data_IF_542344518510
#
_entry.id   IF_542344518510
#
_cell.length_a   1.000
_cell.length_b   1.000
_cell.length_c   1.000
_cell.angle_alpha   90.00
_cell.angle_beta   90.00
_cell.angle_gamma   90.00
#
_symmetry.space_group_name_H-M   'P 1'
#
loop_
_entity.id
_entity.type
_entity.pdbx_description
1 polymer ?
#
# COMPACT_ATOMS: atom_id res chain seq x y z
N UNK A 1 2.06 32.88 10.89
CA UNK A 1 3.40 32.36 10.51
C UNK A 1 2.70 31.01 10.38
N UNK A 2 4.04 30.43 9.19
CA UNK A 2 3.69 29.48 8.41
C UNK A 2 4.29 28.35 9.56
N UNK A 3 3.22 26.90 9.76
CA UNK A 3 4.18 26.27 10.33
C UNK A 3 4.02 25.07 9.30
N UNK A 4 5.52 25.49 8.50
CA UNK A 4 6.08 24.96 7.58
C UNK A 4 6.04 23.33 8.15
N UNK A 5 5.53 22.35 8.53
CA UNK A 5 5.95 21.09 8.89
C UNK A 5 7.33 20.73 8.20
N UNK A 6 8.28 20.95 8.59
CA UNK A 6 9.71 20.24 8.19
C UNK A 6 9.24 19.23 7.21
N UNK A 7 9.36 18.68 6.07
CA UNK A 7 9.16 17.29 5.51
C UNK A 7 10.07 16.47 6.47
N UNK A 8 11.78 16.89 6.93
CA UNK A 8 12.63 16.50 7.19
C UNK A 8 11.84 16.03 8.75
N UNK A 9 10.81 16.45 9.56
CA UNK A 9 10.15 15.84 11.04
C UNK A 9 9.34 14.84 10.67
N UNK A 10 8.50 14.01 9.59
CA UNK A 10 8.24 12.83 8.99
C UNK A 10 9.25 11.72 8.74
N UNK A 11 10.26 11.58 9.45
CA UNK A 11 10.94 10.58 8.47
C UNK A 11 12.14 10.44 9.64
N UNK A 12 11.85 9.02 10.36
CA UNK A 12 12.23 8.65 11.59
C UNK A 12 13.68 7.88 10.84
N UNK A 13 14.68 8.22 10.22
CA UNK A 13 15.75 8.43 10.17
C UNK A 13 16.81 8.60 11.13
N UNK A 14 16.26 9.73 12.12
CA UNK A 14 17.75 10.22 13.14
C UNK A 14 17.91 9.51 13.82
N UNK A 15 17.59 8.44 13.77
CA UNK A 15 18.17 7.02 15.05
C UNK A 15 18.88 6.02 14.20
N UNK A 16 19.70 6.58 13.17
CA UNK A 16 20.71 5.58 12.18
C UNK A 16 21.90 5.34 13.08
N UNK A 17 22.25 4.57 13.38
CA UNK A 17 23.96 3.76 13.65
C UNK A 17 24.44 3.30 12.69
N UNK A 18 25.12 5.11 12.13
CA UNK A 18 26.13 4.57 10.93
C UNK A 18 27.76 3.79 10.67
N UNK A 19 28.03 3.40 11.94
CA UNK A 19 29.10 2.47 12.25
C UNK A 19 28.61 0.63 11.90
N UNK A 20 27.11 1.08 12.57
CA UNK A 20 26.45 -0.50 11.78
C UNK A 20 26.18 -0.65 10.74
N UNK A 21 26.01 0.26 9.85
CA UNK A 21 25.27 0.22 8.31
C UNK A 21 25.82 -0.36 7.51
N UNK A 22 27.15 -0.07 7.40
CA UNK A 22 27.65 -0.89 6.66
C UNK A 22 28.07 -2.48 6.48
N UNK A 23 28.43 -3.24 7.93
CA UNK A 23 28.13 -4.31 8.62
C UNK A 23 26.77 -4.85 8.10
N UNK A 24 25.99 -4.31 8.32
CA UNK A 24 24.73 -5.03 8.10
C UNK A 24 24.35 -4.91 6.25
N UNK A 25 24.46 -4.25 5.95
CA UNK A 25 24.36 -3.66 4.41
C UNK A 25 25.18 -5.05 3.59
N UNK A 26 25.94 -5.28 4.20
CA UNK A 26 26.90 -6.51 3.91
C UNK A 26 26.82 -8.15 4.28
N UNK A 27 26.11 -7.82 5.34
CA UNK A 27 25.68 -9.09 5.61
C UNK A 27 23.98 -9.73 4.92
N UNK A 28 23.18 -8.45 4.16
CA UNK A 28 22.37 -8.26 3.52
C UNK A 28 22.72 -8.78 1.97
N UNK A 29 23.75 -7.87 1.62
CA UNK A 29 24.47 -8.49 0.44
C UNK A 29 24.89 -10.18 0.26
N UNK A 30 25.67 -10.37 1.37
CA UNK A 30 25.71 -11.96 1.27
C UNK A 30 24.81 -13.18 1.43
N UNK A 31 23.73 -12.51 2.19
CA UNK A 31 22.40 -13.53 2.14
C UNK A 31 22.06 -13.40 0.51
N UNK A 32 21.84 -12.66 0.21
CA UNK A 32 21.11 -12.74 -1.15
C UNK A 32 22.15 -13.05 -2.29
N UNK A 33 23.79 -12.80 -1.83
CA UNK A 33 24.63 -13.75 -3.25
C UNK A 33 24.15 -15.13 -2.57
N UNK A 34 24.06 -15.64 -1.67
CA UNK A 34 24.06 -17.26 -0.74
C UNK A 34 22.69 -17.72 -1.33
N UNK A 35 21.67 -17.04 -1.38
CA UNK A 35 19.95 -17.26 -1.87
C UNK A 35 20.28 -17.47 -3.86
N UNK A 36 21.26 -16.24 -4.81
CA UNK A 36 21.75 -16.55 -5.31
C UNK A 36 22.02 -18.11 -6.21
N UNK A 37 23.09 -18.01 -5.31
CA UNK A 37 23.83 -19.39 -5.57
C UNK A 37 23.52 -20.26 -5.34
N UNK A 38 22.43 -20.57 -4.28
CA UNK A 38 22.21 -22.18 -3.86
C UNK A 38 20.58 -22.47 -4.50
N UNK A 39 19.96 -21.14 -4.45
CA UNK A 39 18.51 -21.11 -4.94
C UNK A 39 18.13 -21.02 -6.41
N UNK A 40 18.11 -22.19 -6.91
CA UNK A 40 17.66 -22.64 -8.59
C UNK A 40 16.23 -22.05 -8.35
N UNK A 41 15.73 -21.81 -7.67
CA UNK A 41 14.13 -21.64 -7.27
C UNK A 41 13.82 -20.47 -6.55
N UNK A 42 14.80 -19.28 -6.28
CA UNK A 42 14.47 -17.98 -5.31
C UNK A 42 13.23 -17.34 -5.54
N UNK A 43 12.62 -17.37 -6.34
CA UNK A 43 11.12 -16.73 -6.98
C UNK A 43 10.08 -18.12 -6.37
N UNK A 44 10.06 -19.22 -6.19
CA UNK A 44 9.10 -19.94 -5.56
C UNK A 44 9.63 -19.72 -4.05
N UNK A 45 10.39 -19.37 -3.63
CA UNK A 45 10.88 -19.33 -2.00
C UNK A 45 9.86 -17.93 -1.87
N UNK A 46 10.26 -16.67 -2.97
CA UNK A 46 9.91 -15.17 -2.38
C UNK A 46 8.30 -15.47 -2.04
N UNK A 47 7.66 -16.24 -3.74
CA UNK A 47 6.08 -15.92 -3.56
C UNK A 47 5.76 -16.84 -2.68
N UNK A 48 5.93 -18.09 -1.97
CA UNK A 48 5.72 -18.98 -0.77
C UNK A 48 5.73 -18.20 0.13
N UNK A 49 6.45 -17.40 0.50
CA UNK A 49 6.89 -16.12 1.66
C UNK A 49 5.80 -15.24 1.57
N UNK A 50 5.94 -14.85 0.64
CA UNK A 50 4.85 -13.93 0.36
C UNK A 50 3.20 -14.20 0.07
N UNK A 51 2.70 -15.11 -0.05
CA UNK A 51 1.36 -15.73 0.40
C UNK A 51 1.10 -16.48 1.47
N UNK A 52 2.59 -16.76 2.34
CA UNK A 52 2.19 -16.85 3.50
C UNK A 52 1.31 -15.68 4.42
N UNK A 53 2.40 -14.60 4.37
CA UNK A 53 1.72 -13.34 4.51
C UNK A 53 0.77 -12.63 4.56
N UNK A 54 0.41 -12.78 3.20
CA UNK A 54 -0.79 -12.45 2.68
C UNK A 54 -1.60 -12.84 3.18
N UNK A 55 -1.58 -14.19 3.52
CA UNK A 55 -2.62 -15.17 3.96
C UNK A 55 -2.79 -14.70 5.56
N UNK A 56 -1.55 -14.47 6.17
CA UNK A 56 -2.08 -13.62 7.88
C UNK A 56 -2.62 -12.61 8.10
N UNK A 57 -2.14 -11.72 6.86
CA UNK A 57 -2.77 -10.40 6.71
C UNK A 57 -4.24 -10.36 6.70
N UNK A 58 -4.33 -11.51 5.29
CA UNK A 58 -6.24 -11.91 4.94
C UNK A 58 -6.79 -12.44 5.88
N UNK A 59 -6.34 -13.43 7.18
CA UNK A 59 -6.71 -14.16 8.30
C UNK A 59 -6.90 -12.66 9.50
N UNK A 60 -6.25 -12.07 9.65
CA UNK A 60 -6.64 -10.80 10.38
C UNK A 60 -7.56 -10.06 9.71
N UNK A 61 -8.06 -10.20 8.30
CA UNK A 61 -9.15 -9.62 7.49
C UNK A 61 -10.23 -10.42 7.11
N UNK A 62 -10.76 -11.84 7.46
CA UNK A 62 -11.03 -13.02 6.61
C UNK A 62 -12.20 -13.03 7.81
N UNK A 63 -12.89 -11.72 7.98
CA UNK A 63 -14.41 -11.79 7.83
C UNK A 63 -14.91 -10.73 7.03
N UNK A 64 -14.84 -11.49 6.07
CA UNK A 64 -15.60 -11.37 4.39
C UNK A 64 -15.03 -10.22 3.55
N UNK A 65 -14.65 -11.62 2.66
CA UNK A 65 -14.26 -11.18 0.92
C UNK A 65 -15.62 -11.64 -0.06
N UNK A 66 -16.13 -11.02 -0.66
CA UNK A 66 -16.80 -11.47 -1.75
C UNK A 66 -17.32 -10.06 -2.52
N UNK A 67 -16.68 -9.41 -3.27
CA UNK A 67 -17.05 -8.46 -4.39
C UNK A 67 -17.30 -9.00 -5.57
N UNK A 68 -18.58 -8.99 -5.57
CA UNK A 68 -19.22 -8.75 -7.33
C UNK A 68 -19.35 -7.72 -7.45
N UNK A 69 -18.93 -7.03 -8.65
CA UNK A 69 -19.58 -6.08 -9.20
C UNK A 69 -20.57 -5.46 -10.06
N UNK A 70 -21.49 -5.08 -9.55
CA UNK A 70 -22.36 -4.94 -10.33
C UNK A 70 -23.01 -3.21 -9.88
N UNK A 71 -23.39 -2.95 -10.89
CA UNK A 71 -24.12 -2.06 -11.84
C UNK A 71 -23.93 -1.55 -12.53
N UNK A 72 -24.97 -1.68 -13.69
CA UNK A 72 -25.12 -0.61 -15.07
C UNK A 72 -25.64 0.31 -14.92
N UNK A 73 -25.38 1.34 -15.64
CA UNK A 73 -26.30 1.96 -16.37
C UNK A 73 -25.65 3.67 -16.63
N UNK A 74 -25.44 3.26 -17.86
CA UNK A 74 -25.46 4.17 -19.20
C UNK A 74 -24.25 4.07 -20.46
N UNK A 75 -25.20 3.92 -21.58
CA UNK A 75 -24.49 4.04 -22.38
C UNK A 75 -23.70 4.72 -23.60
N UNK A 76 -22.30 4.25 -23.56
CA UNK A 76 -21.59 4.96 -25.04
C UNK A 76 -20.60 4.14 -24.98
N UNK A 77 -21.10 3.37 -26.58
CA UNK A 77 -20.22 2.63 -27.39
C UNK A 77 -19.15 3.07 -27.87
N UNK A 78 -17.73 3.20 -27.33
CA UNK A 78 -16.11 3.20 -28.16
C UNK A 78 -15.44 2.42 -27.90
N UNK A 79 -15.33 1.46 -28.83
CA UNK A 79 -14.45 -0.09 -29.46
C UNK A 79 -13.09 0.68 -28.77
N UNK A 80 -12.50 -0.20 -28.14
CA UNK A 80 -11.00 -0.12 -27.47
C UNK A 80 -11.00 -1.61 -28.00
N UNK A 81 -10.18 -1.71 -29.24
CA UNK A 81 -9.66 -3.30 -29.57
C UNK A 81 -8.57 -3.77 -28.40
N UNK A 82 -8.98 -4.83 -28.10
CA UNK A 82 -8.34 -5.93 -27.53
C UNK A 82 -7.14 -6.24 -28.51
N UNK A 83 -6.01 -5.34 -28.22
CA UNK A 83 -4.60 -6.18 -28.71
C UNK A 83 -4.02 -7.38 -28.05
N UNK A 84 -4.54 -8.56 -28.23
CA UNK A 84 -4.23 -9.99 -27.86
C UNK A 84 -2.90 -10.04 -28.56
N UNK A 85 -1.53 -9.38 -28.40
CA UNK A 85 -0.71 -9.80 -28.49
C UNK A 85 -0.03 -10.68 -28.32
N UNK A 86 -0.41 -12.23 -28.81
CA UNK A 86 0.32 -13.19 -28.46
C UNK A 86 2.04 -13.39 -28.63
N UNK A 87 2.18 -12.83 -27.61
CA UNK A 87 4.11 -13.10 -27.95
C UNK A 87 4.26 -14.26 -26.58
N UNK A 88 4.59 -15.45 -27.14
CA UNK A 88 5.36 -16.40 -26.39
C UNK A 88 6.92 -15.91 -26.28
N UNK A 89 7.54 -15.58 -25.19
CA UNK A 89 8.31 -14.89 -24.90
C UNK A 89 8.57 -15.62 -23.13
N UNK A 90 9.79 -16.25 -22.96
CA UNK A 90 10.40 -16.95 -22.16
C UNK A 90 9.97 -16.25 -20.86
N UNK A 91 8.74 -17.01 -19.96
CA UNK A 91 8.46 -16.49 -18.39
C UNK A 91 10.63 -16.64 -18.26
N UNK A 92 10.52 -15.31 -17.86
CA UNK A 92 11.86 -15.24 -16.81
C UNK A 92 10.95 -14.82 -15.75
N UNK A 93 11.09 -16.07 -14.64
CA UNK A 93 9.97 -15.39 -13.26
C UNK A 93 10.61 -14.01 -12.61
N UNK A 94 9.77 -12.96 -13.04
CA UNK A 94 10.22 -12.26 -12.40
C UNK A 94 9.71 -11.60 -11.26
N UNK A 95 10.82 -11.35 -10.48
CA UNK A 95 10.73 -11.10 -9.10
C UNK A 95 10.34 -9.45 -8.41
N UNK A 96 9.30 -9.06 -7.97
CA UNK A 96 9.15 -7.66 -7.53
C UNK A 96 10.05 -6.94 -6.70
N UNK A 97 10.64 -6.21 -6.96
CA UNK A 97 12.18 -5.51 -5.58
C UNK A 97 11.57 -5.76 -4.41
N UNK A 98 10.25 -5.36 -4.31
CA UNK A 98 9.90 -4.92 -2.95
C UNK A 98 9.53 -6.08 -2.58
N UNK A 99 9.08 -7.48 -3.02
CA UNK A 99 9.00 -8.97 -2.76
C UNK A 99 10.19 -9.89 -2.28
N UNK A 100 11.16 -9.34 -3.31
CA UNK A 100 12.39 -9.79 -2.74
C UNK A 100 13.19 -9.12 -1.32
N UNK A 101 12.62 -7.61 -1.53
CA UNK A 101 13.46 -6.80 0.05
C UNK A 101 12.35 -7.43 1.01
N UNK A 102 11.76 -7.75 1.00
CA UNK A 102 10.52 -8.07 2.09
C UNK A 102 11.07 -9.47 2.32
N UNK A 103 11.61 -10.37 1.25
CA UNK A 103 11.64 -11.73 2.14
C UNK A 103 13.20 -11.82 2.64
N UNK A 104 14.33 -11.28 1.96
CA UNK A 104 15.63 -10.84 1.97
C UNK A 104 15.44 -10.41 3.97
N UNK A 105 14.89 -9.15 3.95
CA UNK A 105 14.88 -8.37 5.66
C UNK A 105 14.33 -9.73 6.33
N UNK A 106 13.20 -10.04 5.90
CA UNK A 106 13.02 -11.11 7.25
C UNK A 106 13.13 -12.45 7.09
N UNK A 107 14.07 -13.24 6.28
CA UNK A 107 15.19 -14.11 6.27
C UNK A 107 16.45 -13.84 6.74
N UNK A 108 16.85 -12.90 7.35
CA UNK A 108 18.17 -13.01 7.11
C UNK A 108 18.37 -13.10 9.19
N UNK A 109 19.64 -14.26 8.85
CA UNK A 109 19.55 -14.65 10.42
C UNK A 109 20.20 -13.19 11.41
N UNK A 110 21.04 -12.28 10.84
CA UNK A 110 21.73 -11.27 11.81
C UNK A 110 20.57 -10.09 12.11
N UNK A 111 20.37 -9.14 12.79
CA UNK A 111 19.33 -8.37 12.90
C UNK A 111 19.70 -7.09 12.14
N UNK A 112 19.25 -6.38 11.29
CA UNK A 112 19.27 -5.41 9.80
C UNK A 112 18.70 -4.40 9.84
N UNK A 113 18.68 -3.86 11.28
CA UNK A 113 17.28 -2.78 11.78
C UNK A 113 17.95 -1.28 11.37
N UNK A 114 19.07 -1.13 10.79
CA UNK A 114 19.29 0.37 9.98
C UNK A 114 18.95 0.37 8.73
N UNK A 115 19.74 -1.05 8.54
CA UNK A 115 19.62 -1.07 6.63
C UNK A 115 18.07 -1.00 6.37
N UNK A 116 17.04 -2.14 7.28
CA UNK A 116 15.80 -2.27 7.02
C UNK A 116 14.94 -0.58 7.46
N UNK A 117 15.45 0.20 8.23
CA UNK A 117 14.88 1.58 8.49
C UNK A 117 14.97 2.04 6.91
N UNK A 118 16.33 2.27 6.22
CA UNK A 118 16.36 2.50 4.87
C UNK A 118 15.56 2.47 3.81
N UNK A 119 15.69 0.78 3.92
CA UNK A 119 14.99 0.04 2.36
C UNK A 119 13.33 0.34 2.88
N UNK A 120 12.68 0.45 4.17
CA UNK A 120 11.32 1.10 4.04
C UNK A 120 11.34 2.18 3.76
N UNK A 121 12.40 3.04 3.83
CA UNK A 121 11.91 4.44 3.99
C UNK A 121 11.86 4.95 1.75
N UNK A 122 12.56 3.64 1.40
CA UNK A 122 12.96 4.11 -0.16
C UNK A 122 11.58 3.85 -0.87
N UNK A 123 10.55 2.45 0.22
CA UNK A 123 9.62 1.84 -0.51
C UNK A 123 8.46 2.82 0.11
N UNK A 124 8.39 3.97 0.66
CA UNK A 124 7.90 4.56 1.23
C UNK A 124 7.16 5.32 0.05
N UNK A 125 8.41 6.02 -0.64
CA UNK A 125 8.44 6.82 -1.74
C UNK A 125 7.63 6.39 -2.78
N UNK A 126 6.27 6.80 -3.17
CA UNK A 126 5.80 6.46 -4.44
C UNK A 126 6.60 6.70 -5.99
N UNK A 127 6.85 5.83 -6.61
CA UNK A 127 7.51 5.95 -7.91
C UNK A 127 6.83 6.83 -8.96
N UNK A 128 5.47 6.83 -9.23
CA UNK A 128 5.05 7.89 -9.85
C UNK A 128 3.89 8.69 -9.20
N UNK A 129 3.46 9.93 -9.71
CA UNK A 129 2.36 10.74 -9.32
C UNK A 129 1.20 9.90 -9.50
N UNK A 130 1.14 8.79 -10.64
CA UNK A 130 -0.35 8.05 -10.95
C UNK A 130 -0.49 8.01 -9.31
N UNK A 131 -0.47 7.93 -8.10
CA UNK A 131 -1.48 7.58 -6.83
C UNK A 131 -2.29 9.06 -6.63
N UNK A 132 -1.04 10.19 -6.90
CA UNK A 132 -1.56 11.55 -6.48
C UNK A 132 -2.81 11.98 -7.55
N UNK A 133 -2.43 11.84 -8.68
CA UNK A 133 -3.52 11.39 -10.31
C UNK A 133 -4.74 10.99 -9.95
N UNK A 134 -4.73 9.93 -8.81
CA UNK A 134 -5.82 8.93 -8.64
C UNK A 134 -6.90 9.94 -7.24
N UNK A 135 -5.95 10.51 -6.68
CA UNK A 135 -6.50 11.01 -5.34
C UNK A 135 -7.50 12.43 -5.84
N UNK A 136 -6.83 13.21 -6.90
CA UNK A 136 -7.16 14.45 -7.89
C UNK A 136 -8.50 13.68 -8.43
N UNK A 137 -8.11 12.82 -8.66
CA UNK A 137 -9.54 12.55 -9.87
C UNK A 137 -10.62 12.34 -8.88
N UNK A 138 -10.73 11.55 -7.54
CA UNK A 138 -11.05 11.11 -6.65
C UNK A 138 -12.13 12.61 -5.95
N UNK A 139 -11.33 13.55 -6.29
CA UNK A 139 -11.25 15.12 -5.49
C UNK A 139 -12.62 15.38 -6.36
N UNK A 140 -11.95 15.68 -7.24
CA UNK A 140 -12.70 16.08 -8.68
C UNK A 140 -14.24 15.72 -8.94
N UNK A 141 -14.16 14.03 -8.43
CA UNK A 141 -15.92 13.58 -8.62
C UNK A 141 -16.84 14.08 -7.51
N UNK A 142 -15.81 14.46 -6.56
CA UNK A 142 -16.23 15.06 -5.09
C UNK A 142 -16.61 16.81 -4.97
N UNK A 143 -15.97 17.00 -5.62
CA UNK A 143 -15.78 18.36 -6.03
C UNK A 143 -16.54 19.27 -7.62
N UNK A 144 -17.63 18.87 -7.84
CA UNK A 144 -18.26 19.25 -8.70
C UNK A 144 -19.23 20.10 -8.79
N UNK A 145 -19.26 21.22 -9.27
CA UNK A 145 -20.15 22.45 -9.24
C UNK A 145 -21.68 22.08 -9.73
N UNK A 146 -21.96 21.10 -10.37
CA UNK A 146 -22.97 20.83 -11.16
C UNK A 146 -23.52 19.75 -10.12
N UNK A 147 -23.48 19.29 -9.44
CA UNK A 147 -23.77 17.93 -8.35
C UNK A 147 -23.90 17.86 -6.70
N UNK A 148 -22.36 18.48 -6.28
CA UNK A 148 -22.12 18.37 -4.88
C UNK A 148 -21.03 19.07 -4.69
N UNK A 149 -21.67 20.27 -4.11
CA UNK A 149 -21.09 21.86 -3.34
C UNK A 149 -20.85 20.75 -1.84
N UNK A 150 -19.58 19.60 -2.11
CA UNK A 150 -19.19 19.38 -0.65
C UNK A 150 -18.27 20.64 -0.12
N UNK A 151 -18.51 20.90 1.35
CA UNK A 151 -17.13 21.84 1.80
C UNK A 151 -15.51 21.24 1.78
N UNK A 152 -14.72 21.74 1.84
CA UNK A 152 -13.33 20.88 1.41
C UNK A 152 -13.07 20.08 2.76
N UNK A 153 -13.48 20.39 3.96
CA UNK A 153 -13.67 19.73 4.96
C UNK A 153 -14.04 18.19 4.79
N UNK A 154 -15.14 18.10 4.62
CA UNK A 154 -16.03 17.50 3.99
C UNK A 154 -15.16 16.10 2.99
N UNK A 155 -14.67 16.83 1.79
CA UNK A 155 -14.06 16.06 1.09
C UNK A 155 -12.62 15.76 1.20
N UNK A 156 -11.99 16.42 1.90
CA UNK A 156 -10.98 15.82 2.34
C UNK A 156 -11.53 14.40 3.85
N UNK A 157 -12.43 14.72 4.51
CA UNK A 157 -12.80 13.62 5.02
C UNK A 157 -13.20 12.33 4.66
N UNK A 158 -13.88 12.37 3.34
CA UNK A 158 -14.38 11.32 2.63
C UNK A 158 -12.94 10.61 1.73
N UNK A 159 -12.17 11.44 1.08
CA UNK A 159 -10.96 10.83 0.91
C UNK A 159 -9.89 10.37 1.70
N UNK A 160 -10.11 10.64 2.89
CA UNK A 160 -9.26 9.64 3.70
C UNK A 160 -9.64 8.45 4.06
N UNK A 161 -10.99 8.55 4.33
CA UNK A 161 -12.06 7.70 4.46
C UNK A 161 -11.82 6.34 3.25
N UNK A 162 -12.48 6.90 2.02
CA UNK A 162 -11.96 6.23 1.07
C UNK A 162 -10.54 5.52 0.87
N UNK A 163 -9.71 6.32 0.70
CA UNK A 163 -8.18 5.75 0.50
C UNK A 163 -7.77 4.76 1.05
N UNK A 164 -7.72 5.09 2.97
CA UNK A 164 -7.69 4.14 4.03
C UNK A 164 -8.35 3.34 4.44
N UNK A 165 -9.50 2.76 3.56
CA UNK A 165 -10.56 1.66 3.84
C UNK A 165 -11.06 0.57 2.40
N UNK A 166 -10.33 -0.31 2.66
CA UNK A 166 -11.13 -1.23 1.67
C UNK A 166 -12.58 -1.68 1.63
N UNK A 167 -13.10 -1.21 2.79
CA UNK A 167 -14.59 -1.35 2.93
C UNK A 167 -15.92 -1.52 2.22
N UNK A 168 -16.36 -2.05 1.22
CA UNK A 168 -17.78 -2.09 0.88
C UNK A 168 -18.54 -1.15 1.85
N UNK A 169 -19.69 -0.33 1.57
CA UNK A 169 -20.27 0.81 1.88
C UNK A 169 -21.23 -0.09 3.49
N UNK A 170 -21.54 -1.63 2.77
CA UNK A 170 -22.06 -2.36 3.74
C UNK A 170 -20.97 -2.78 4.88
N UNK A 171 -19.96 -3.55 4.81
CA UNK A 171 -19.18 -3.59 5.83
C UNK A 171 -18.62 -2.33 6.69
N UNK A 172 -18.53 -1.32 6.18
CA UNK A 172 -18.25 -0.30 6.45
C UNK A 172 -19.22 0.14 7.51
N UNK A 173 -20.86 0.04 7.30
CA UNK A 173 -22.00 1.06 8.09
C UNK A 173 -21.83 -0.93 9.19
N UNK A 174 -21.86 -1.62 9.06
CA UNK A 174 -21.36 -2.89 10.00
C UNK A 174 -20.51 -2.45 10.50
N UNK A 175 -19.33 -1.99 10.45
CA UNK A 175 -18.09 -2.03 11.67
C UNK A 175 -18.31 -0.61 12.10
N UNK A 176 -18.86 0.20 11.50
CA UNK A 176 -19.11 1.60 12.43
C UNK A 176 -20.56 1.43 13.58
N UNK A 177 -21.37 0.45 13.10
CA UNK A 177 -22.62 -0.46 14.13
C UNK A 177 -21.59 -1.52 15.22
N UNK A 178 -20.65 -2.13 15.16
CA UNK A 178 -20.05 -2.64 15.99
C UNK A 178 -19.09 -2.16 16.94
N UNK A 179 -18.39 -0.52 16.56
CA UNK A 179 -17.79 0.26 17.46
C UNK A 179 -18.76 1.31 18.07
N UNK A 180 -19.20 0.96 18.91
CA UNK A 180 -20.24 2.30 19.90
C UNK A 180 -19.22 3.48 20.25
N UNK A 181 -17.59 3.26 20.58
CA UNK A 181 -16.61 4.36 20.84
C UNK A 181 -16.35 4.93 19.61
N UNK A 182 -16.71 4.95 18.32
CA UNK A 182 -16.56 5.70 17.51
C UNK A 182 -17.83 6.32 17.13
N UNK A 183 -18.99 5.41 17.35
CA UNK A 183 -20.47 6.68 17.30
C UNK A 183 -20.65 7.51 18.34
N UNK A 184 -19.94 7.27 19.42
CA UNK A 184 -19.88 8.11 20.52
C UNK A 184 -19.21 9.46 20.70
N UNK A 185 -17.79 9.33 19.73
CA UNK A 185 -16.83 9.85 19.38
C UNK A 185 -17.43 10.88 18.25
N UNK A 186 -17.62 10.49 17.22
CA UNK A 186 -18.62 11.12 16.33
C UNK A 186 -19.76 12.51 16.35
N UNK A 187 -20.41 11.41 17.73
CA UNK A 187 -21.65 12.67 18.42
C UNK A 187 -21.01 13.33 19.04
N UNK A 188 -20.08 13.52 19.84
CA UNK A 188 -19.20 14.43 20.66
C UNK A 188 -18.58 15.02 19.38
N UNK A 189 -19.39 16.42 19.15
CA UNK A 189 -18.46 17.51 18.64
C UNK A 189 -17.27 18.07 19.11
N UNK A 190 -16.35 17.72 19.43
CA UNK A 190 -15.55 17.99 20.07
C UNK A 190 -14.45 18.03 18.71
N UNK A 191 -14.42 19.79 18.31
CA UNK A 191 -13.45 20.18 17.22
C UNK A 191 -12.54 19.73 17.14
N UNK A 192 -12.17 19.00 16.08
CA UNK A 192 -10.80 18.65 15.60
C UNK A 192 -9.64 19.88 15.30
#
# INVERSE_FOLDING_TARGET
MENVVDVLDMIHIRDLDEDKLYSEFYDAKSLYDNLKTKSIKLHDQVKSYISSKTNEFSISNVTNQNFVHGNSDSEDEETVASSSSSSNDTNEDFIRSDELWAYSLNTSPNETANFKKIICYIFSIPCSNSFVESIFSNMKHCWNDYRNRMNTELISSELKIRINSNYSCNQFYRRVLSEPQLLKQSRQNAKY
#
